data_IF_554408415945
#
_entry.id   IF_554408415945
#
_cell.length_a   1.000
_cell.length_b   1.000
_cell.length_c   1.000
_cell.angle_alpha   90.00
_cell.angle_beta   90.00
_cell.angle_gamma   90.00
#
_symmetry.space_group_name_H-M   'P 1'
#
loop_
_entity.id
_entity.type
_entity.pdbx_description
1 polymer ?
#
# COMPACT_ATOMS: atom_id res chain seq x y z
N UNK A 1 3.90 9.31 -15.55
CA UNK A 1 2.83 8.34 -16.76
C UNK A 1 1.71 7.41 -15.87
N UNK A 2 0.79 7.61 -15.82
CA UNK A 2 0.08 6.30 -15.19
C UNK A 2 0.24 5.24 -16.09
N UNK A 3 0.14 4.22 -15.67
CA UNK A 3 0.39 2.49 -15.75
C UNK A 3 -0.25 2.80 -17.38
N UNK A 4 0.48 3.14 -18.75
CA UNK A 4 0.22 2.58 -19.84
C UNK A 4 -0.26 0.98 -19.95
N UNK A 5 -1.66 0.69 -20.80
CA UNK A 5 -1.58 -0.67 -21.18
C UNK A 5 -0.55 -0.85 -22.43
N UNK A 6 0.04 -2.07 -22.18
CA UNK A 6 0.85 -2.74 -23.02
C UNK A 6 0.78 -4.19 -23.39
N UNK A 7 1.31 -3.89 -24.63
CA UNK A 7 1.27 -5.78 -25.33
C UNK A 7 3.05 -6.10 -25.22
N UNK A 8 3.11 -6.66 -24.25
CA UNK A 8 4.60 -7.77 -24.03
C UNK A 8 4.97 -8.64 -24.84
N UNK A 9 5.74 -8.96 -25.59
CA UNK A 9 6.25 -10.14 -26.45
C UNK A 9 6.98 -10.70 -25.74
N UNK A 10 7.33 -12.05 -25.25
CA UNK A 10 7.98 -12.56 -24.53
C UNK A 10 9.23 -13.41 -24.69
N UNK A 11 10.70 -12.87 -24.89
CA UNK A 11 12.00 -12.95 -25.74
C UNK A 11 12.37 -14.50 -24.88
N UNK A 12 12.31 -14.76 -23.53
CA UNK A 12 13.05 -15.80 -23.04
C UNK A 12 12.73 -15.44 -21.63
N UNK A 13 12.15 -17.26 -20.83
CA UNK A 13 12.47 -17.01 -19.06
C UNK A 13 13.16 -16.92 -18.90
N UNK A 14 13.82 -15.93 -17.43
CA UNK A 14 14.69 -15.91 -16.72
C UNK A 14 14.80 -16.55 -15.73
N UNK A 15 13.24 -16.89 -15.08
CA UNK A 15 12.69 -17.69 -13.93
C UNK A 15 11.95 -17.79 -14.10
N UNK A 16 10.58 -19.09 -13.39
CA UNK A 16 9.26 -19.24 -13.77
C UNK A 16 8.23 -18.48 -13.33
N UNK A 17 8.88 -17.00 -12.92
CA UNK A 17 7.82 -16.14 -12.91
C UNK A 17 8.15 -15.17 -13.36
N UNK A 18 9.38 -14.68 -14.20
CA UNK A 18 10.56 -13.69 -14.36
C UNK A 18 10.80 -13.95 -16.15
N UNK A 19 10.53 -13.08 -16.81
CA UNK A 19 10.77 -12.82 -18.14
C UNK A 19 11.11 -11.90 -18.75
N UNK A 20 12.36 -12.21 -19.71
CA UNK A 20 12.66 -10.89 -20.65
C UNK A 20 11.54 -10.57 -21.60
N UNK A 21 12.07 -9.52 -21.86
CA UNK A 21 10.87 -9.04 -23.29
C UNK A 21 11.09 -7.68 -24.27
N UNK A 22 9.85 -7.65 -24.97
CA UNK A 22 9.81 -6.15 -25.45
C UNK A 22 8.54 -5.95 -25.27
N UNK A 23 8.27 -4.44 -24.54
CA UNK A 23 7.07 -4.06 -24.35
C UNK A 23 6.56 -2.94 -25.76
N UNK A 24 5.39 -3.07 -26.21
CA UNK A 24 4.50 -1.96 -27.23
C UNK A 24 3.37 -1.39 -26.52
N UNK A 25 3.34 -0.13 -26.87
CA UNK A 25 2.23 0.42 -26.57
C UNK A 25 2.15 2.37 -26.59
N UNK A 26 0.93 2.81 -26.14
CA UNK A 26 0.95 4.39 -26.22
C UNK A 26 2.10 4.71 -26.19
N UNK A 27 2.92 5.78 -26.45
CA UNK A 27 4.20 5.88 -26.19
C UNK A 27 5.57 4.65 -25.65
N UNK A 28 5.48 3.82 -26.36
CA UNK A 28 6.08 2.54 -25.66
C UNK A 28 6.41 1.79 -27.14
N UNK A 29 7.62 2.63 -28.40
CA UNK A 29 7.79 0.96 -29.51
C UNK A 29 8.66 0.55 -28.96
N UNK A 30 8.44 -0.77 -28.59
CA UNK A 30 9.32 -1.65 -28.61
C UNK A 30 10.35 -1.50 -27.41
N UNK A 31 10.07 -1.49 -26.48
CA UNK A 31 11.12 -1.21 -25.41
C UNK A 31 11.55 -2.27 -24.53
N UNK A 32 12.91 -2.65 -24.51
CA UNK A 32 12.86 -4.04 -23.54
C UNK A 32 12.45 -3.65 -22.35
N UNK A 33 12.22 -4.80 -21.90
CA UNK A 33 10.89 -4.62 -20.89
C UNK A 33 11.35 -6.21 -19.87
N UNK A 34 11.30 -6.06 -18.49
CA UNK A 34 10.87 -7.56 -17.72
C UNK A 34 9.54 -7.74 -17.56
N UNK A 35 9.06 -8.78 -17.52
CA UNK A 35 7.45 -9.57 -17.26
C UNK A 35 7.62 -10.16 -16.15
N UNK A 36 6.50 -9.56 -15.51
CA UNK A 36 6.14 -10.14 -14.20
C UNK A 36 4.90 -10.95 -14.11
N UNK A 37 4.81 -12.33 -13.90
CA UNK A 37 3.57 -13.31 -14.08
C UNK A 37 3.98 -14.05 -12.97
N UNK A 38 2.24 -14.52 -12.11
CA UNK A 38 2.37 -15.75 -11.65
C UNK A 38 2.24 -16.63 -12.19
N UNK A 39 1.66 -16.68 -13.51
CA UNK A 39 1.33 -17.83 -14.43
C UNK A 39 2.13 -17.85 -15.62
N UNK A 40 2.49 -19.01 -16.00
CA UNK A 40 3.09 -19.34 -17.02
C UNK A 40 2.93 -18.21 -18.37
N UNK A 41 3.89 -17.58 -19.35
CA UNK A 41 3.84 -16.48 -20.29
C UNK A 41 4.45 -17.11 -21.20
N UNK A 42 4.19 -17.73 -22.25
CA UNK A 42 4.21 -18.40 -23.55
C UNK A 42 5.03 -17.22 -24.67
N UNK A 43 4.05 -16.43 -25.19
CA UNK A 43 3.98 -15.52 -26.60
C UNK A 43 4.38 -13.90 -26.09
N UNK A 44 2.71 -13.74 -25.49
CA UNK A 44 2.49 -12.51 -25.38
C UNK A 44 1.74 -12.22 -24.28
N UNK A 45 1.78 -10.92 -22.85
CA UNK A 45 0.94 -10.44 -22.00
C UNK A 45 0.58 -9.20 -22.90
N UNK A 46 -1.04 -8.99 -22.57
CA UNK A 46 -1.49 -7.81 -22.30
C UNK A 46 -1.08 -7.42 -20.61
N UNK A 47 -0.65 -6.22 -20.84
CA UNK A 47 -0.55 -6.32 -19.08
C UNK A 47 -0.59 -4.57 -19.13
N UNK A 48 -0.19 -3.84 -17.73
CA UNK A 48 0.77 -2.69 -17.39
C UNK A 48 1.76 -2.51 -16.73
N UNK A 49 2.47 -1.34 -16.66
CA UNK A 49 3.54 -0.84 -16.61
C UNK A 49 3.46 -0.76 -14.96
N UNK A 50 4.06 -1.24 -14.10
CA UNK A 50 4.06 -0.90 -12.50
C UNK A 50 5.46 -0.95 -12.20
N UNK A 51 6.23 -1.10 -12.45
CA UNK A 51 7.48 0.03 -12.28
C UNK A 51 8.62 0.08 -13.32
N UNK A 52 9.57 1.16 -12.84
CA UNK A 52 10.71 0.66 -13.90
C UNK A 52 11.53 0.62 -13.31
N UNK A 53 13.05 -0.39 -13.48
CA UNK A 53 13.62 -0.31 -13.15
C UNK A 53 14.78 0.46 -14.03
N UNK A 54 15.95 0.65 -12.90
CA UNK A 54 17.31 2.13 -13.58
C UNK A 54 18.57 0.53 -12.81
N UNK A 55 19.30 0.34 -13.90
CA UNK A 55 20.11 -0.84 -14.00
C UNK A 55 21.60 -0.26 -13.91
N UNK A 56 22.63 -0.36 -13.39
CA UNK A 56 23.82 0.35 -12.82
C UNK A 56 24.82 1.10 -14.11
N UNK A 57 23.85 0.53 -15.04
CA UNK A 57 24.25 1.30 -16.55
C UNK A 57 23.56 2.31 -16.79
N UNK A 58 22.95 2.81 -16.04
CA UNK A 58 21.89 4.10 -16.31
C UNK A 58 20.57 3.31 -16.90
N UNK A 59 20.82 2.10 -17.64
CA UNK A 59 19.57 1.89 -19.25
C UNK A 59 18.60 1.45 -17.86
N UNK A 60 17.35 2.04 -18.26
CA UNK A 60 16.05 2.22 -17.89
C UNK A 60 15.09 0.88 -18.53
N UNK A 61 14.56 -0.41 -17.73
CA UNK A 61 13.81 -1.17 -17.74
C UNK A 61 11.96 -1.33 -17.16
N UNK A 62 11.03 -1.04 -18.15
CA UNK A 62 9.45 -1.19 -17.59
C UNK A 62 9.64 -2.54 -16.66
N UNK A 63 9.12 -2.66 -16.09
CA UNK A 63 8.07 -3.69 -15.65
C UNK A 63 7.06 -3.85 -15.70
N UNK A 64 6.46 -4.94 -16.75
CA UNK A 64 5.50 -5.46 -16.70
C UNK A 64 4.32 -6.26 -15.41
N UNK A 65 3.43 -6.25 -15.77
CA UNK A 65 2.85 -7.38 -15.07
C UNK A 65 1.47 -7.40 -15.50
N UNK A 66 0.54 -8.36 -15.22
CA UNK A 66 -0.84 -8.69 -15.78
C UNK A 66 -1.92 -7.71 -15.02
N UNK A 67 -2.73 -7.27 -15.41
CA UNK A 67 -3.64 -6.20 -15.22
C UNK A 67 -4.54 -6.53 -13.75
N UNK A 68 -4.55 -7.70 -13.63
CA UNK A 68 -4.75 -8.38 -12.73
C UNK A 68 -4.28 -8.75 -11.65
N UNK A 69 -3.08 -9.00 -11.58
CA UNK A 69 -1.68 -8.74 -10.93
C UNK A 69 -1.24 -7.93 -10.72
N UNK A 70 -1.32 -6.91 -9.71
CA UNK A 70 -0.82 -5.71 -9.40
C UNK A 70 0.02 -6.49 -8.46
N UNK A 71 1.88 -6.00 -8.88
CA UNK A 71 2.58 -6.58 -8.07
C UNK A 71 3.39 -5.31 -6.71
N UNK A 72 3.67 -5.12 -6.24
CA UNK A 72 4.15 -4.32 -5.63
C UNK A 72 5.94 -4.37 -5.33
N UNK A 73 6.30 -3.26 -4.39
CA UNK A 73 7.87 -2.99 -4.60
C UNK A 73 8.59 -4.48 -4.11
N UNK A 74 8.03 -5.08 -2.58
CA UNK A 74 8.66 -6.41 -2.39
C UNK A 74 8.63 -7.34 -3.04
N UNK A 75 7.74 -7.31 -3.72
CA UNK A 75 6.95 -8.59 -4.40
C UNK A 75 8.10 -8.43 -5.86
N UNK A 76 8.40 -7.12 -6.60
CA UNK A 76 9.04 -7.37 -7.79
C UNK A 76 10.09 -7.14 -7.27
N UNK A 77 11.06 -6.75 -5.98
CA UNK A 77 12.07 -6.78 -5.87
C UNK A 77 12.47 -8.49 -5.40
N UNK A 78 12.01 -9.03 -5.06
CA UNK A 78 12.07 -10.85 -4.40
C UNK A 78 12.52 -11.64 -6.11
N UNK A 79 11.38 -10.83 -6.73
CA UNK A 79 11.22 -11.81 -8.19
C UNK A 79 12.24 -11.31 -9.39
N UNK A 80 12.95 -10.08 -9.80
CA UNK A 80 14.27 -9.25 -9.81
C UNK A 80 15.45 -10.43 -9.37
N UNK A 81 15.82 -10.53 -8.31
CA UNK A 81 16.84 -11.24 -7.02
C UNK A 81 16.85 -12.34 -7.58
N UNK A 82 16.57 -12.92 -8.59
CA UNK A 82 16.38 -14.35 -9.54
C UNK A 82 17.21 -13.58 -10.68
N UNK A 83 18.09 -12.43 -11.50
CA UNK A 83 18.95 -11.70 -12.30
C UNK A 83 20.30 -12.13 -11.38
N UNK A 84 20.76 -12.84 -11.77
CA UNK A 84 22.50 -12.80 -11.33
C UNK A 84 23.09 -12.11 -11.50
N UNK A 85 23.14 -11.85 -13.08
CA UNK A 85 24.19 -10.99 -13.42
C UNK A 85 23.95 -9.07 -13.55
N UNK A 86 22.43 -8.88 -13.16
CA UNK A 86 22.18 -7.85 -13.69
C UNK A 86 21.65 -7.12 -11.92
N UNK A 87 22.64 -6.04 -12.07
CA UNK A 87 22.83 -4.96 -10.83
C UNK A 87 21.72 -3.87 -11.01
N UNK A 88 20.62 -3.91 -10.41
CA UNK A 88 19.88 -3.09 -10.20
C UNK A 88 20.13 -1.95 -9.14
N UNK A 89 19.66 -0.27 -9.60
CA UNK A 89 20.33 0.80 -9.00
C UNK A 89 19.21 0.63 -8.51
N UNK A 90 18.19 1.56 -8.91
CA UNK A 90 16.76 1.70 -8.41
C UNK A 90 15.23 1.54 -9.13
N UNK A 91 14.39 1.34 -8.43
CA UNK A 91 12.77 0.93 -8.30
C UNK A 91 12.39 2.02 -8.81
N UNK A 92 11.43 2.28 -9.48
CA UNK A 92 10.34 3.76 -9.38
C UNK A 92 8.96 2.53 -9.71
N UNK A 93 8.86 2.16 -8.44
CA UNK A 93 7.09 1.92 -8.84
C UNK A 93 5.67 3.08 -9.09
N UNK A 94 5.10 2.40 -10.28
CA UNK A 94 3.87 3.20 -10.26
C UNK A 94 2.72 2.53 -9.53
N UNK A 95 2.69 1.67 -8.52
CA UNK A 95 1.58 0.91 -7.70
C UNK A 95 2.40 0.69 -5.88
N UNK A 96 1.88 1.70 -5.25
CA UNK A 96 1.82 1.30 -3.68
C UNK A 96 0.88 0.29 -3.14
N UNK A 97 1.35 0.00 -2.02
CA UNK A 97 0.14 -0.45 -1.32
C UNK A 97 0.67 -0.45 -0.04
N UNK A 98 -0.30 0.48 1.25
CA UNK A 98 -0.31 0.35 2.79
C UNK A 98 -1.17 -0.44 3.51
N UNK A 99 -0.97 -0.73 4.29
CA UNK A 99 -2.00 -1.26 5.25
C UNK A 99 -1.79 -0.50 7.00
N UNK A 100 -2.90 -0.24 6.95
CA UNK A 100 -3.07 0.65 8.71
C UNK A 100 -4.62 -0.03 9.41
N UNK A 101 -4.96 1.13 10.43
CA UNK A 101 -6.07 0.41 11.01
C UNK A 101 -6.63 1.85 11.80
N UNK A 102 -8.13 1.82 11.67
CA UNK A 102 -9.13 2.59 12.97
C UNK A 102 -8.77 1.43 13.89
N UNK A 103 -8.16 2.58 14.76
CA UNK A 103 -8.14 2.13 16.35
C UNK A 103 -8.70 2.73 17.13
N UNK A 104 -9.83 1.55 17.37
CA UNK A 104 -10.88 2.06 18.51
C UNK A 104 -9.99 2.17 20.09
N UNK A 105 -10.71 3.02 20.79
CA UNK A 105 -10.19 3.16 22.83
C UNK A 105 -11.80 3.57 23.31
N UNK A 106 -11.98 3.00 23.97
CA UNK A 106 -12.95 3.43 25.02
C UNK A 106 -12.38 3.90 25.77
N UNK A 107 -12.67 5.14 26.15
CA UNK A 107 -12.11 5.93 27.29
C UNK A 107 -12.89 5.54 28.61
N UNK A 108 -11.83 5.18 29.46
CA UNK A 108 -12.33 5.12 31.14
C UNK A 108 -13.09 6.04 31.47
N UNK A 109 -13.18 6.23 31.47
CA UNK A 109 -13.73 7.64 32.74
C UNK A 109 -15.07 8.38 32.04
N UNK A 110 -15.29 8.65 30.63
CA UNK A 110 -16.43 8.85 30.28
C UNK A 110 -17.28 7.63 29.61
N UNK A 111 -16.30 6.66 28.98
CA UNK A 111 -17.08 5.42 27.74
C UNK A 111 -17.19 5.56 26.81
N UNK A 112 -16.70 6.93 26.46
CA UNK A 112 -16.87 7.57 24.63
C UNK A 112 -15.45 6.58 24.18
N UNK A 113 -16.33 6.35 23.21
CA UNK A 113 -15.92 5.71 21.64
C UNK A 113 -14.87 6.34 21.16
N UNK A 114 -13.21 6.51 21.36
CA UNK A 114 -12.79 7.54 20.35
C UNK A 114 -11.88 6.73 19.62
N UNK A 115 -11.41 7.55 18.52
CA UNK A 115 -10.56 6.85 17.48
C UNK A 115 -9.02 7.92 17.43
N UNK A 116 -7.44 6.59 17.22
CA UNK A 116 -6.89 7.82 16.91
C UNK A 116 -6.62 7.89 15.69
N UNK A 117 -5.83 9.15 15.25
CA UNK A 117 -5.51 10.51 14.42
C UNK A 117 -4.28 10.63 14.32
N UNK A 118 -3.46 10.20 13.14
CA UNK A 118 -2.13 10.82 13.20
C UNK A 118 -1.85 11.73 12.29
N UNK A 119 -0.78 12.12 12.26
CA UNK A 119 -0.42 13.21 10.82
C UNK A 119 0.64 13.00 10.91
N UNK A 120 1.84 12.39 9.85
CA UNK A 120 3.17 11.91 9.29
C UNK A 120 3.37 13.45 9.20
N UNK A 121 4.87 13.66 8.99
CA UNK A 121 5.90 14.83 8.58
C UNK A 121 5.38 15.15 7.16
N UNK A 122 5.28 14.18 6.65
CA UNK A 122 4.97 14.57 4.93
C UNK A 122 3.76 14.39 4.58
N UNK A 123 2.61 15.00 5.77
CA UNK A 123 0.93 14.15 5.26
C UNK A 123 0.79 15.92 5.94
N UNK A 124 -0.06 16.82 5.13
CA UNK A 124 -0.65 17.86 5.61
C UNK A 124 -1.56 17.97 6.48
N UNK A 125 -2.26 16.35 6.73
CA UNK A 125 -3.95 16.27 7.02
C UNK A 125 -4.02 14.84 8.57
N UNK A 126 -4.55 15.02 9.33
CA UNK A 126 -4.67 14.05 10.26
C UNK A 126 -5.69 12.51 9.18
N UNK A 127 -4.95 11.57 9.62
CA UNK A 127 -5.56 10.35 8.84
C UNK A 127 -4.80 9.02 10.05
N UNK A 128 -5.18 7.60 9.47
CA UNK A 128 -5.06 6.78 10.32
C UNK A 128 -3.77 6.43 10.28
N UNK A 129 -3.72 5.68 11.40
CA UNK A 129 -1.43 5.20 11.49
C UNK A 129 -1.59 3.93 10.38
N UNK A 130 -0.21 3.48 9.69
CA UNK A 130 -0.28 2.98 8.13
C UNK A 130 1.08 2.97 7.97
N UNK A 131 1.37 1.91 7.21
CA UNK A 131 2.77 2.50 6.31
C UNK A 131 2.93 1.18 5.19
N UNK A 132 3.77 0.60 4.71
CA UNK A 132 4.30 -0.04 3.45
C UNK A 132 4.16 -1.89 3.85
N UNK A 133 3.90 -2.62 3.05
CA UNK A 133 3.69 -4.16 3.16
C UNK A 133 4.91 -4.49 2.88
N UNK A 134 5.52 -5.34 3.76
CA UNK A 134 6.47 -5.93 3.70
C UNK A 134 6.75 -6.57 3.09
N UNK A 135 7.91 -8.00 2.53
CA UNK A 135 8.02 -9.13 1.74
C UNK A 135 7.65 -10.08 2.29
N UNK A 136 6.65 -10.90 2.31
CA UNK A 136 5.88 -11.82 3.11
C UNK A 136 4.75 -11.24 4.19
N UNK A 137 4.56 -10.80 4.53
CA UNK A 137 3.58 -10.52 5.51
C UNK A 137 2.40 -10.43 4.76
N UNK A 138 1.12 -10.46 5.48
CA UNK A 138 -0.25 -10.13 5.60
C UNK A 138 -0.79 -8.88 5.64
N UNK A 139 -2.14 -8.36 5.07
CA UNK A 139 -2.60 -6.84 5.37
C UNK A 139 -2.63 -6.65 6.73
N UNK A 140 -2.87 -7.90 7.62
CA UNK A 140 -3.42 -7.47 8.80
C UNK A 140 -2.04 -7.49 9.67
N UNK A 141 -1.02 -8.04 9.48
CA UNK A 141 0.32 -8.58 10.09
C UNK A 141 0.66 -6.82 9.67
N UNK A 142 0.85 -6.62 8.37
CA UNK A 142 1.22 -5.17 8.30
C UNK A 142 0.84 -3.86 8.75
N UNK A 143 -0.44 -3.84 9.01
CA UNK A 143 -1.49 -3.12 9.22
C UNK A 143 -0.93 -3.32 11.15
N UNK A 144 -0.85 -4.06 11.75
CA UNK A 144 -0.51 -4.42 13.21
C UNK A 144 1.07 -3.40 13.72
N UNK A 145 1.81 -4.28 12.63
CA UNK A 145 3.41 -4.01 13.03
C UNK A 145 3.40 -2.45 12.52
N UNK A 146 2.71 -1.60 11.71
CA UNK A 146 2.53 0.31 11.41
C UNK A 146 2.03 0.75 12.23
N UNK A 147 1.49 0.16 13.05
CA UNK A 147 0.51 0.57 14.06
C UNK A 147 1.39 0.59 15.18
N UNK A 148 1.96 -0.31 15.36
CA UNK A 148 3.25 -0.71 16.28
C UNK A 148 4.19 0.04 16.47
N UNK A 149 5.07 0.65 15.61
CA UNK A 149 5.53 1.18 14.82
C UNK A 149 5.68 2.87 15.03
N UNK A 150 4.45 3.20 14.17
CA UNK A 150 3.71 4.62 14.75
C UNK A 150 4.01 5.12 15.96
N UNK A 151 3.11 4.54 16.77
CA UNK A 151 2.39 4.36 17.94
C UNK A 151 2.82 4.20 18.98
N UNK A 152 3.38 2.79 19.03
CA UNK A 152 4.19 1.88 20.62
C UNK A 152 2.34 1.39 21.19
N UNK A 153 1.80 1.48 20.14
CA UNK A 153 0.19 0.30 20.99
C UNK A 153 0.20 -1.05 20.21
N UNK A 154 0.03 -1.61 21.62
CA UNK A 154 -0.62 -2.89 21.42
C UNK A 154 -2.31 -3.27 20.59
N UNK A 155 -2.50 -3.46 19.71
CA UNK A 155 -3.91 -3.40 19.03
C UNK A 155 -4.10 -5.23 18.42
N UNK A 156 -5.76 -5.26 18.60
CA UNK A 156 -6.53 -6.78 17.97
C UNK A 156 -7.29 -6.49 17.02
N UNK A 157 -7.20 -6.70 15.89
CA UNK A 157 -8.08 -6.62 14.83
C UNK A 157 -9.30 -7.16 14.78
N UNK A 158 -10.37 -6.51 14.53
CA UNK A 158 -11.63 -6.62 14.53
C UNK A 158 -11.75 -7.69 13.47
N UNK A 159 -12.18 -8.80 13.10
CA UNK A 159 -13.14 -9.50 12.03
C UNK A 159 -13.82 -8.92 11.33
N UNK A 160 -14.24 -9.14 10.43
CA UNK A 160 -15.34 -8.31 9.78
C UNK A 160 -15.45 -7.41 8.97
N UNK A 161 -14.02 -6.43 9.03
CA UNK A 161 -13.88 -5.43 9.01
C UNK A 161 -12.54 -4.95 8.09
N UNK A 162 -13.27 -4.35 6.49
CA UNK A 162 -11.82 -4.34 5.54
C UNK A 162 -12.11 -3.56 4.78
N UNK A 163 -11.14 -2.26 4.54
CA UNK A 163 -11.72 -0.89 3.85
C UNK A 163 -10.44 -0.63 2.99
N UNK A 164 -10.90 -0.48 1.65
CA UNK A 164 -10.07 0.03 0.47
C UNK A 164 -10.34 1.27 0.34
N UNK A 165 -9.30 2.10 0.63
CA UNK A 165 -9.03 3.47 -0.15
C UNK A 165 -7.82 3.56 -0.98
N UNK A 166 -8.22 3.71 -2.35
CA UNK A 166 -6.84 3.82 -3.34
C UNK A 166 -7.22 5.38 -3.74
N UNK A 167 -5.99 6.08 -4.43
CA UNK A 167 -5.78 7.61 -4.90
C UNK A 167 -4.45 7.86 -5.22
N UNK A 168 -4.46 8.44 -5.94
CA UNK A 168 -3.50 8.80 -7.06
C UNK A 168 -2.95 10.21 -6.04
N UNK A 169 -1.85 10.13 -5.31
CA UNK A 169 -1.18 11.11 -5.06
C UNK A 169 -0.22 12.42 -6.00
N UNK A 170 -0.17 12.77 -5.97
CA UNK A 170 0.23 14.01 -6.88
C UNK A 170 -0.11 13.30 -8.56
N UNK A 171 -0.76 12.69 -9.03
CA UNK A 171 -1.31 12.13 -10.58
C UNK A 171 -0.11 11.25 -10.81
N UNK A 172 0.95 10.55 -9.86
CA UNK A 172 2.66 9.85 -10.44
C UNK A 172 1.99 8.24 -10.18
N UNK A 173 1.87 8.06 -8.87
CA UNK A 173 1.62 6.80 -8.37
C UNK A 173 0.08 6.31 -8.22
N UNK A 174 0.20 5.35 -8.10
CA UNK A 174 -1.52 4.72 -7.70
C UNK A 174 -1.26 4.39 -6.59
N UNK A 175 -1.66 4.41 -5.67
CA UNK A 175 -1.40 4.65 -3.82
C UNK A 175 -2.64 3.22 -3.56
N UNK A 176 -2.98 2.17 -2.90
CA UNK A 176 -3.68 1.80 -2.54
C UNK A 176 -3.75 1.38 -0.65
N UNK A 177 -4.60 1.60 -0.06
CA UNK A 177 -4.13 1.53 1.79
C UNK A 177 -5.19 0.82 2.16
N UNK A 178 -5.08 -0.25 2.81
CA UNK A 178 -6.29 -1.19 3.36
C UNK A 178 -6.27 -0.98 4.93
N UNK A 179 -7.43 -0.30 5.45
CA UNK A 179 -7.91 -0.15 6.56
C UNK A 179 -8.55 -1.25 7.41
N UNK A 180 -7.89 -1.51 8.55
CA UNK A 180 -8.93 -2.54 9.16
C UNK A 180 -9.42 -1.71 10.60
N UNK A 181 -10.24 -2.25 11.11
CA UNK A 181 -10.61 -2.14 12.52
C UNK A 181 -9.83 -2.62 13.75
N UNK A 182 -9.01 -2.02 14.59
CA UNK A 182 -8.47 -2.44 15.78
C UNK A 182 -8.98 -1.99 16.88
N UNK A 183 -9.32 -2.76 18.25
CA UNK A 183 -9.18 -2.03 19.49
C UNK A 183 -8.13 -1.85 20.07
N UNK A 184 -8.06 -1.33 20.86
CA UNK A 184 -6.52 -1.03 22.32
C UNK A 184 -7.28 -0.68 23.73
N UNK A 185 -6.06 -1.23 24.65
CA UNK A 185 -6.58 -1.36 25.85
C UNK A 185 -6.20 -0.08 26.48
N UNK A 186 -5.21 0.48 25.91
CA UNK A 186 -3.95 1.83 26.06
C UNK A 186 -4.03 2.97 25.06
N UNK A 187 -4.68 4.00 25.83
CA UNK A 187 -4.60 5.32 25.41
C UNK A 187 -3.21 6.03 25.32
N UNK A 188 -1.90 5.51 25.99
CA UNK A 188 -0.62 5.58 25.88
C UNK A 188 0.23 5.45 24.27
N UNK A 189 0.10 6.63 23.80
CA UNK A 189 0.98 6.76 22.81
C UNK A 189 2.61 7.08 23.14
N UNK A 190 3.74 6.36 22.15
CA UNK A 190 4.82 7.05 21.76
C UNK A 190 5.33 7.07 20.45
N UNK A 191 4.62 7.96 20.28
CA UNK A 191 5.01 8.51 18.30
C UNK A 191 6.27 8.19 17.94
N UNK A 192 6.72 7.66 16.75
CA UNK A 192 7.72 7.64 16.04
C UNK A 192 8.08 8.59 15.72
N UNK A 193 8.54 9.56 15.91
CA UNK A 193 9.23 11.05 15.56
C UNK A 193 10.11 11.19 14.61
N UNK A 194 10.46 9.72 13.48
CA UNK A 194 11.27 10.35 12.50
C UNK A 194 9.82 9.85 11.54
N UNK A 195 8.43 9.76 11.87
CA UNK A 195 7.39 10.04 10.97
C UNK A 195 6.21 10.47 11.33
N UNK A 196 6.11 11.01 12.46
CA UNK A 196 4.97 11.41 12.69
C UNK A 196 5.46 12.94 13.72
N UNK A 197 4.24 13.73 13.06
CA UNK A 197 4.67 15.00 13.42
C UNK A 197 3.40 15.04 15.22
N UNK A 198 2.81 14.38 15.34
CA UNK A 198 1.50 15.10 15.96
C UNK A 198 0.57 13.34 15.89
N UNK A 199 0.00 13.46 17.33
CA UNK A 199 -1.44 12.54 16.89
C UNK A 199 -2.25 12.91 17.94
N UNK A 200 -3.71 12.39 17.57
CA UNK A 200 -4.99 12.96 18.97
C UNK A 200 -5.66 11.60 18.68
N UNK A 201 -6.34 11.51 20.20
CA UNK A 201 -7.32 10.77 20.18
C UNK A 201 -9.14 11.61 19.91
N UNK A 202 -9.72 11.40 18.95
CA UNK A 202 -11.19 11.72 18.91
C UNK A 202 -12.02 10.82 19.25
N UNK A 203 -13.46 11.80 19.74
CA UNK A 203 -14.58 11.09 19.42
C UNK A 203 -14.76 10.57 18.26
N UNK A 204 -15.38 9.35 18.26
CA UNK A 204 -16.10 9.10 16.77
C UNK A 204 -16.50 10.05 16.35
N UNK A 205 -17.90 10.26 16.76
CA UNK A 205 -18.85 11.24 16.48
C UNK A 205 -18.36 12.62 16.14
N UNK A 206 -17.01 13.08 16.40
CA UNK A 206 -16.42 14.28 15.93
C UNK A 206 -15.38 13.70 14.84
N UNK A 207 -14.75 12.48 14.05
CA UNK A 207 -14.05 12.24 13.53
C UNK A 207 -13.64 12.67 11.74
N UNK A 208 -14.71 12.55 11.58
CA UNK A 208 -15.17 13.53 10.28
C UNK A 208 -14.79 14.96 9.85
N UNK A 209 -14.93 15.46 11.62
CA UNK A 209 -14.40 17.24 11.17
C UNK A 209 -13.01 17.22 11.49
N UNK A 210 -12.23 16.35 11.76
CA UNK A 210 -10.85 16.37 12.19
C UNK A 210 -10.04 15.86 10.52
N UNK A 211 -10.31 14.56 9.89
CA UNK A 211 -10.32 14.54 9.12
C UNK A 211 -11.00 14.87 7.69
N UNK A 212 -9.72 15.95 6.61
CA UNK A 212 -10.25 16.32 5.78
C UNK A 212 -10.43 15.70 4.29
N UNK A 213 -10.00 14.94 4.22
CA UNK A 213 -9.58 13.73 2.82
C UNK A 213 -11.04 13.28 2.88
N UNK A 214 -12.05 12.83 1.82
CA UNK A 214 -12.85 12.63 1.43
C UNK A 214 -13.07 10.63 1.75
N UNK A 215 -11.82 10.70 1.12
CA UNK A 215 -11.27 9.08 1.91
C UNK A 215 -11.60 8.34 3.20
N UNK A 216 -10.74 8.86 3.66
CA UNK A 216 -10.84 9.35 5.34
C UNK A 216 -11.85 9.10 6.15
N UNK A 217 -13.45 10.36 5.68
CA UNK A 217 -13.99 10.20 6.23
C UNK A 217 -15.12 9.08 5.70
N UNK A 218 -15.08 8.57 4.55
CA UNK A 218 -15.81 7.01 3.74
C UNK A 218 -15.55 6.45 4.90
N UNK A 219 -13.77 6.01 5.01
CA UNK A 219 -13.57 4.95 6.37
C UNK A 219 -14.25 5.07 7.44
N UNK A 220 -14.60 6.59 8.00
CA UNK A 220 -14.91 7.21 9.27
C UNK A 220 -16.70 6.34 9.37
N UNK A 221 -17.41 6.70 7.88
CA UNK A 221 -18.63 6.33 7.87
C UNK A 221 -19.30 4.64 8.06
N UNK A 222 -17.94 4.23 7.54
CA UNK A 222 -17.95 2.13 7.31
C UNK A 222 -17.33 1.50 8.83
N UNK A 223 -16.86 2.30 9.38
CA UNK A 223 -16.47 2.53 10.64
C UNK A 223 -17.89 2.12 12.01
N UNK A 224 -18.33 3.45 11.88
CA UNK A 224 -19.98 4.20 12.45
C UNK A 224 -20.96 2.60 12.25
N UNK A 225 -21.13 2.55 11.00
CA UNK A 225 -22.27 1.47 10.49
C UNK A 225 -21.32 -0.02 11.27
N UNK A 226 -19.99 -0.18 11.09
CA UNK A 226 -20.12 -1.62 11.43
C UNK A 226 -20.27 -1.57 12.58
N UNK A 227 -20.13 -0.85 13.45
CA UNK A 227 -19.95 -0.76 14.86
C UNK A 227 -21.72 -1.02 15.71
N UNK A 228 -22.40 -0.28 14.12
CA UNK A 228 -23.90 0.03 14.91
C UNK A 228 -24.48 -1.76 14.55
N UNK A 229 -24.27 -1.89 13.29
CA UNK A 229 -24.99 -3.64 12.65
C UNK A 229 -24.21 -4.53 13.49
N UNK A 230 -23.16 -4.73 14.34
CA UNK A 230 -22.53 -5.33 15.43
C UNK A 230 -22.87 -5.41 17.06
N UNK A 231 -23.56 -4.37 17.25
CA UNK A 231 -24.07 -3.48 18.50
C UNK A 231 -22.73 -3.20 19.34
N UNK A 232 -21.49 -2.96 18.36
CA UNK A 232 -20.32 -2.83 19.77
C UNK A 232 -19.97 -1.11 20.29
#
# INVERSE_FOLDING_TARGET
MLANEVTASVYGALSPTLYSGYASGKGMPGTSAYIISKKPVEDTLTGIVTAVVTLSDGTQRPIITPRNEIMYEPEIMKTLSALRQVKIEKISCLYEKSCGAVILYKDKITGEIRILLVKNHNGRFYSFPKGHVELGESEKATAVREVKEETNLDVVILDGFREISDYCPFGKIRKRVVFFLAKTKSDNITIQESEIDSYQWVPLSKADTVCTYDNDKRVIEKVRRYLKDNRI
#
